data_IF_775002520741
#
_entry.id   IF_775002520741
#
_cell.length_a   1.000
_cell.length_b   1.000
_cell.length_c   1.000
_cell.angle_alpha   90.00
_cell.angle_beta   90.00
_cell.angle_gamma   90.00
#
_symmetry.space_group_name_H-M   'P 1'
#
loop_
_entity.id
_entity.type
_entity.pdbx_description
1 polymer ?
#
# COMPACT_ATOMS: atom_id res chain seq x y z
N UNK A 1 14.62 2.24 -50.68
CA UNK A 1 15.09 1.54 -49.95
C UNK A 1 14.82 0.04 -50.31
N UNK A 2 15.36 -0.43 -50.77
CA UNK A 2 14.97 -2.04 -51.28
C UNK A 2 14.65 -2.55 -50.35
N UNK A 3 13.47 -3.84 -50.07
CA UNK A 3 13.33 -4.89 -49.80
C UNK A 3 14.44 -5.74 -48.73
N UNK A 4 15.25 -6.07 -49.22
CA UNK A 4 16.66 -6.62 -49.12
C UNK A 4 17.21 -5.91 -47.90
N UNK A 5 17.68 -4.94 -47.66
CA UNK A 5 18.24 -3.73 -47.05
C UNK A 5 17.49 -4.12 -45.49
N UNK A 6 16.27 -4.09 -45.46
CA UNK A 6 14.90 -4.20 -44.36
C UNK A 6 15.25 -5.46 -43.49
N UNK A 7 15.33 -6.56 -44.79
CA UNK A 7 15.36 -8.18 -44.29
C UNK A 7 16.65 -8.20 -43.45
N UNK A 8 17.67 -7.53 -44.06
CA UNK A 8 18.97 -7.92 -43.62
C UNK A 8 19.60 -6.90 -41.69
N UNK A 9 18.50 -6.07 -41.81
CA UNK A 9 18.49 -4.74 -40.55
C UNK A 9 17.69 -6.01 -39.87
N UNK A 10 17.23 -6.23 -39.91
CA UNK A 10 16.12 -7.09 -39.29
C UNK A 10 16.66 -8.78 -38.75
N UNK A 11 17.59 -9.11 -39.49
CA UNK A 11 18.32 -10.23 -39.10
C UNK A 11 19.33 -9.97 -38.15
N UNK A 12 20.08 -8.83 -38.21
CA UNK A 12 20.97 -8.58 -37.80
C UNK A 12 20.43 -8.21 -35.88
N UNK A 13 19.41 -7.31 -36.01
CA UNK A 13 18.52 -7.58 -34.67
C UNK A 13 17.81 -8.68 -34.16
N UNK A 14 17.66 -9.58 -35.03
CA UNK A 14 17.55 -11.23 -34.54
C UNK A 14 18.52 -11.94 -34.00
N UNK A 15 19.63 -11.81 -34.49
CA UNK A 15 20.95 -12.39 -34.07
C UNK A 15 21.61 -11.59 -32.53
N UNK A 16 21.49 -10.05 -32.54
CA UNK A 16 21.71 -9.76 -31.31
C UNK A 16 20.65 -10.01 -30.27
N UNK A 17 19.79 -10.35 -30.50
CA UNK A 17 18.89 -10.72 -29.72
C UNK A 17 19.10 -12.12 -28.85
N UNK A 18 19.11 -12.92 -29.97
CA UNK A 18 19.87 -14.04 -29.39
C UNK A 18 21.07 -14.61 -29.01
N UNK A 19 22.21 -13.63 -29.37
CA UNK A 19 23.30 -13.57 -28.78
C UNK A 19 22.97 -12.93 -27.15
N UNK A 20 22.15 -11.98 -26.88
CA UNK A 20 21.63 -11.16 -25.28
C UNK A 20 20.92 -12.48 -24.62
N UNK A 21 20.60 -13.01 -25.55
CA UNK A 21 19.52 -14.30 -24.75
C UNK A 21 20.44 -15.71 -24.52
N UNK A 22 21.60 -16.02 -24.98
CA UNK A 22 23.06 -16.85 -24.37
C UNK A 22 23.46 -16.78 -23.89
N UNK A 23 24.01 -14.71 -23.92
CA UNK A 23 24.24 -14.58 -23.03
C UNK A 23 24.35 -14.26 -21.11
N UNK A 24 23.13 -14.61 -21.28
CA UNK A 24 22.23 -14.20 -19.73
C UNK A 24 21.84 -13.14 -19.55
N UNK A 25 22.47 -12.37 -20.13
CA UNK A 25 22.14 -10.34 -20.05
C UNK A 25 20.57 -10.23 -19.91
N UNK A 26 19.83 -10.94 -20.97
CA UNK A 26 18.08 -10.94 -20.57
C UNK A 26 17.43 -11.44 -19.63
N UNK A 27 17.86 -12.27 -18.94
CA UNK A 27 17.89 -12.93 -17.69
C UNK A 27 18.01 -12.08 -16.40
N UNK A 28 18.98 -11.38 -16.17
CA UNK A 28 19.20 -10.66 -14.92
C UNK A 28 18.68 -9.07 -14.75
N UNK A 29 17.56 -8.94 -15.26
CA UNK A 29 16.75 -7.72 -14.94
C UNK A 29 15.72 -7.72 -13.77
N UNK A 30 15.82 -8.17 -12.60
CA UNK A 30 14.73 -8.33 -11.66
C UNK A 30 14.22 -7.03 -11.49
N UNK A 31 13.11 -7.16 -11.39
CA UNK A 31 12.24 -5.88 -11.56
C UNK A 31 11.87 -5.08 -9.95
N UNK A 32 12.35 -5.92 -9.20
CA UNK A 32 12.56 -5.97 -7.40
C UNK A 32 13.53 -4.40 -7.46
N UNK A 33 14.78 -4.57 -7.90
CA UNK A 33 16.01 -3.74 -7.85
C UNK A 33 15.66 -2.28 -8.57
N UNK A 34 14.63 -2.01 -9.44
CA UNK A 34 14.21 -0.93 -10.11
C UNK A 34 13.59 -0.04 -9.48
N UNK A 35 12.35 -0.17 -8.77
CA UNK A 35 11.67 0.39 -7.72
C UNK A 35 12.57 0.77 -6.59
N UNK A 36 13.57 0.02 -6.02
CA UNK A 36 14.07 0.34 -5.02
C UNK A 36 15.15 1.15 -5.41
N UNK A 37 15.99 0.95 -6.44
CA UNK A 37 17.24 1.93 -6.61
C UNK A 37 16.04 3.32 -7.40
N UNK A 38 14.96 3.76 -8.19
CA UNK A 38 14.05 4.56 -8.19
C UNK A 38 14.01 5.50 -6.96
N UNK A 39 14.31 4.95 -5.72
CA UNK A 39 13.62 5.54 -4.36
C UNK A 39 14.82 6.05 -4.31
N UNK A 40 15.78 5.10 -3.85
CA UNK A 40 16.87 5.59 -3.66
C UNK A 40 17.90 6.50 -4.18
N UNK A 41 17.19 7.19 -5.83
CA UNK A 41 17.85 7.89 -6.15
C UNK A 41 16.65 9.26 -5.98
N UNK A 42 15.82 9.35 -5.35
CA UNK A 42 14.93 10.02 -5.24
C UNK A 42 15.27 10.84 -3.66
N UNK A 43 16.02 12.00 -3.44
CA UNK A 43 16.53 12.96 -1.72
C UNK A 43 15.22 13.25 -1.50
N UNK A 44 14.09 13.35 -1.56
CA UNK A 44 13.04 13.94 -0.69
C UNK A 44 12.37 12.35 -0.47
N UNK A 45 12.48 11.44 -1.32
CA UNK A 45 11.85 9.97 -0.55
C UNK A 45 12.98 9.33 0.48
N UNK A 46 14.24 9.91 0.63
CA UNK A 46 15.07 9.61 1.09
C UNK A 46 14.81 9.96 3.07
N UNK A 47 14.76 11.66 2.63
CA UNK A 47 14.39 12.23 3.69
C UNK A 47 13.22 12.15 4.11
N UNK A 48 12.46 12.03 3.54
CA UNK A 48 10.80 11.91 4.06
C UNK A 48 10.66 10.12 4.55
N UNK A 49 11.42 9.07 4.20
CA UNK A 49 11.65 7.85 4.71
C UNK A 49 12.38 7.73 5.84
N UNK A 50 13.75 8.44 6.15
CA UNK A 50 14.62 8.61 7.42
C UNK A 50 13.75 9.85 8.14
N UNK A 51 12.89 10.17 8.09
CA UNK A 51 11.93 10.93 9.37
C UNK A 51 10.91 10.13 9.21
N UNK A 52 10.19 9.48 8.77
CA UNK A 52 9.12 8.69 9.20
C UNK A 52 9.71 7.02 9.92
N UNK A 53 11.25 7.07 9.81
CA UNK A 53 11.44 6.10 10.39
C UNK A 53 12.28 6.32 11.57
N UNK A 54 12.74 7.40 11.75
CA UNK A 54 13.01 7.96 13.35
C UNK A 54 11.36 8.16 13.95
N UNK A 55 10.34 8.76 13.46
CA UNK A 55 9.27 8.47 14.29
C UNK A 55 8.93 7.47 14.63
N UNK A 56 8.71 6.40 14.02
CA UNK A 56 8.47 4.48 13.67
C UNK A 56 9.20 4.56 15.15
N UNK A 57 10.76 4.69 15.39
CA UNK A 57 11.35 3.85 16.02
C UNK A 57 10.95 4.75 16.89
N UNK A 58 11.09 6.11 17.38
CA UNK A 58 10.47 6.72 18.60
C UNK A 58 9.15 6.19 19.13
N UNK A 59 8.43 6.13 18.05
CA UNK A 59 6.71 5.11 19.14
C UNK A 59 7.20 3.97 19.55
N UNK A 60 7.55 2.98 18.72
CA UNK A 60 8.60 1.54 19.11
C UNK A 60 9.04 1.53 20.57
N UNK A 61 9.93 2.64 20.87
CA UNK A 61 10.83 2.38 21.77
C UNK A 61 10.26 3.52 22.58
N UNK A 62 9.24 4.01 22.66
CA UNK A 62 8.36 4.87 23.40
C UNK A 62 8.69 4.68 25.33
N UNK A 63 8.40 3.21 25.51
CA UNK A 63 9.21 2.80 26.90
C UNK A 63 10.45 2.85 27.42
N UNK A 64 11.29 2.98 26.48
CA UNK A 64 12.56 3.24 26.29
C UNK A 64 12.98 5.18 26.64
N UNK A 65 12.34 5.54 26.02
CA UNK A 65 12.15 7.30 25.86
C UNK A 65 11.55 8.26 26.90
N UNK A 66 10.47 7.53 27.38
CA UNK A 66 9.97 8.40 28.57
C UNK A 66 9.85 6.92 29.84
N UNK A 67 10.03 7.63 30.96
CA UNK A 67 9.47 7.08 32.08
C UNK A 67 8.25 6.99 32.48
N UNK A 68 7.65 7.88 31.67
CA UNK A 68 6.27 8.66 32.19
C UNK A 68 5.25 7.57 31.69
N UNK A 69 3.94 7.36 32.44
CA UNK A 69 2.79 6.40 31.64
C UNK A 69 2.09 7.60 31.27
N UNK A 70 1.59 7.57 29.50
CA UNK A 70 0.89 8.32 29.02
C UNK A 70 -0.47 8.85 30.04
N UNK A 71 -0.94 8.13 30.63
CA UNK A 71 -2.21 7.72 31.39
C UNK A 71 -1.69 8.54 32.99
N UNK A 72 -0.93 8.61 33.04
CA UNK A 72 -0.20 8.95 35.01
C UNK A 72 -0.97 10.58 34.64
N UNK A 73 -1.92 10.53 35.69
CA UNK A 73 -1.86 12.49 35.49
C UNK A 73 -1.51 13.43 37.35
N UNK A 74 -1.11 14.32 37.43
CA UNK A 74 -0.21 14.81 37.93
C UNK A 74 -1.08 16.17 38.60
N UNK A 75 -1.56 16.34 39.25
CA UNK A 75 -2.31 17.57 39.60
C UNK A 75 -1.16 18.41 40.03
N UNK A 76 -0.14 18.20 40.60
CA UNK A 76 0.87 19.40 40.85
C UNK A 76 1.61 20.11 39.20
N UNK A 77 1.58 19.39 38.19
CA UNK A 77 2.17 19.19 37.70
C UNK A 77 1.26 19.83 36.15
N UNK A 78 0.21 20.78 36.26
CA UNK A 78 -0.30 21.26 35.36
C UNK A 78 -0.25 22.24 34.62
N UNK A 79 -0.45 22.17 32.89
CA UNK A 79 -0.03 23.38 31.59
C UNK A 79 2.05 23.83 32.47
N UNK A 80 2.37 22.42 33.02
CA UNK A 80 3.39 22.89 32.95
C UNK A 80 4.49 23.00 31.39
N UNK A 81 5.20 24.59 31.52
CA UNK A 81 5.92 24.33 30.27
C UNK A 81 7.15 23.26 29.99
N UNK A 82 7.97 23.34 28.60
CA UNK A 82 8.43 22.20 28.61
C UNK A 82 9.93 22.47 29.46
N UNK A 83 10.48 21.23 29.80
CA UNK A 83 11.77 21.31 30.79
C UNK A 83 12.30 19.73 30.68
N UNK A 84 13.11 19.86 31.37
CA UNK A 84 14.59 18.60 31.62
C UNK A 84 13.31 17.24 31.91
N UNK A 85 11.93 17.55 32.75
CA UNK A 85 11.32 16.56 33.39
C UNK A 85 10.33 16.24 32.41
N UNK A 86 9.76 17.28 31.55
CA UNK A 86 8.86 17.06 30.47
C UNK A 86 9.12 17.68 29.23
N UNK A 87 9.98 16.91 28.47
CA UNK A 87 10.32 17.52 27.25
C UNK A 87 9.39 18.05 26.47
N UNK A 88 7.91 18.27 26.64
CA UNK A 88 6.93 18.68 25.65
C UNK A 88 5.61 19.60 26.91
N UNK A 89 6.24 19.46 27.87
CA UNK A 89 5.18 19.69 29.11
C UNK A 89 4.10 19.04 28.98
N UNK A 90 3.40 19.06 30.43
CA UNK A 90 2.16 18.99 30.62
C UNK A 90 0.96 19.65 30.09
N UNK A 91 -0.45 18.58 29.80
CA UNK A 91 -1.65 19.25 29.63
C UNK A 91 -2.54 19.60 30.85
N UNK A 92 -3.43 20.03 30.63
CA UNK A 92 -4.26 20.77 31.37
C UNK A 92 -4.84 19.55 32.61
N UNK A 93 -4.71 18.34 32.73
CA UNK A 93 -4.27 17.34 33.81
C UNK A 93 -3.53 16.76 34.08
N UNK A 94 -1.71 17.65 34.21
CA UNK A 94 -0.79 17.19 34.55
C UNK A 94 -0.17 15.72 33.61
N UNK A 95 -0.70 15.40 32.80
CA UNK A 95 0.22 14.43 32.04
C UNK A 95 0.81 14.92 31.05
N UNK A 96 2.11 13.76 30.78
CA UNK A 96 3.31 14.18 29.81
C UNK A 96 3.30 14.27 28.47
N UNK A 97 3.06 15.66 27.79
CA UNK A 97 2.44 15.07 26.51
C UNK A 97 3.74 14.78 25.85
N UNK A 98 4.41 14.43 25.70
CA UNK A 98 5.64 13.81 25.13
C UNK A 98 5.46 12.50 25.28
N UNK A 99 5.31 11.82 26.37
CA UNK A 99 4.69 10.35 26.53
C UNK A 99 3.60 9.71 25.73
N UNK A 100 2.22 11.12 26.06
CA UNK A 100 1.23 10.91 25.25
C UNK A 100 1.76 11.06 23.89
N UNK A 101 2.40 11.87 23.28
CA UNK A 101 2.63 11.82 21.33
C UNK A 101 3.23 10.67 21.27
N UNK A 102 4.09 9.90 21.69
CA UNK A 102 5.12 8.63 21.35
C UNK A 102 4.15 7.99 21.47
N UNK A 103 3.50 7.66 23.05
CA UNK A 103 2.30 6.20 22.75
C UNK A 103 0.57 6.63 21.77
N UNK A 104 0.98 7.63 21.51
CA UNK A 104 -0.54 7.90 20.60
C UNK A 104 0.05 7.65 18.81
N UNK A 105 1.58 7.77 18.77
CA UNK A 105 1.90 7.61 17.70
C UNK A 105 1.93 5.72 16.93
N UNK A 106 2.39 5.51 18.35
CA UNK A 106 2.43 4.35 18.04
C UNK A 106 0.87 3.77 17.80
N UNK A 107 0.28 3.52 18.57
CA UNK A 107 -1.47 3.44 18.54
C UNK A 107 -1.62 3.59 16.85
N UNK A 108 -1.64 5.61 16.48
CA UNK A 108 -2.34 5.46 14.90
C UNK A 108 -0.99 5.29 14.09
N UNK A 109 0.32 5.02 14.33
CA UNK A 109 0.77 4.06 13.33
C UNK A 109 0.10 2.35 13.03
N UNK A 110 -0.62 1.75 14.06
CA UNK A 110 -0.71 0.54 14.19
C UNK A 110 -1.98 0.24 13.31
N UNK A 111 -2.58 1.43 13.34
CA UNK A 111 -4.20 1.18 12.87
C UNK A 111 -4.11 1.41 11.71
N UNK A 112 -2.98 2.90 11.44
CA UNK A 112 -3.38 2.82 9.71
C UNK A 112 -2.08 2.04 8.77
N UNK A 113 -1.32 1.30 9.40
CA UNK A 113 -0.84 0.32 8.51
C UNK A 113 -1.43 -0.74 8.88
N UNK A 114 -2.05 -1.49 9.68
CA UNK A 114 -3.31 -2.18 9.81
C UNK A 114 -4.39 -2.11 8.82
N UNK A 115 -4.78 -1.03 8.65
CA UNK A 115 -6.06 -0.48 7.52
C UNK A 115 -5.17 -0.47 6.33
N UNK A 116 -4.63 -0.35 5.94
CA UNK A 116 -3.54 0.17 4.92
C UNK A 116 -3.30 -1.28 3.93
N UNK A 117 -2.96 -2.62 5.07
CA UNK A 117 -2.98 -3.52 4.36
C UNK A 117 -4.07 -4.68 4.51
N UNK A 118 -4.85 -4.36 4.98
CA UNK A 118 -6.57 -4.77 4.81
C UNK A 118 -7.30 -4.24 3.20
N UNK A 119 -7.08 -2.69 3.09
CA UNK A 119 -7.41 -2.45 2.17
C UNK A 119 -6.93 -2.82 1.31
N UNK A 120 -5.32 -2.63 1.03
CA UNK A 120 -4.62 -3.25 -0.24
C UNK A 120 -4.99 -5.19 -0.22
N UNK A 121 -5.14 -5.58 0.45
CA UNK A 121 -5.48 -6.85 0.70
C UNK A 121 -6.67 -7.67 -0.05
N UNK A 122 -7.30 -6.61 0.16
CA UNK A 122 -8.94 -6.96 0.11
C UNK A 122 -9.13 -6.37 -1.51
N UNK A 123 -8.85 -5.25 -1.92
CA UNK A 123 -8.84 -4.23 -2.66
C UNK A 123 -8.18 -5.08 -3.85
N UNK A 124 -7.19 -5.05 -3.86
CA UNK A 124 -6.47 -5.99 -4.65
C UNK A 124 -7.00 -7.61 -4.79
N UNK A 125 -7.04 -8.44 -4.01
CA UNK A 125 -7.52 -9.53 -4.86
C UNK A 125 -8.67 -9.77 -5.45
N UNK A 126 -9.91 -8.65 -4.97
CA UNK A 126 -11.17 -8.68 -5.75
C UNK A 126 -11.03 -7.88 -7.10
N UNK A 127 -10.40 -6.90 -7.41
CA UNK A 127 -10.26 -6.08 -8.17
C UNK A 127 -9.15 -6.64 -9.62
N UNK A 128 -8.12 -7.40 -8.97
CA UNK A 128 -7.66 -8.66 -10.15
C UNK A 128 -8.32 -9.74 -10.08
N UNK A 129 -9.28 -10.61 -9.37
CA UNK A 129 -10.08 -11.32 -9.78
C UNK A 129 -11.46 -10.97 -10.77
N UNK A 130 -12.17 -10.06 -10.04
CA UNK A 130 -12.99 -8.90 -10.69
C UNK A 130 -12.62 -8.15 -12.64
N UNK A 131 -11.24 -8.03 -12.34
CA UNK A 131 -10.56 -7.41 -14.07
C UNK A 131 -10.28 -8.67 -14.68
N UNK A 132 -10.56 -9.57 -14.99
CA UNK A 132 -9.84 -10.65 -15.20
C UNK A 132 -11.25 -11.25 -15.23
N UNK A 133 -11.73 -11.43 -14.85
CA UNK A 133 -13.18 -12.68 -14.99
C UNK A 133 -14.00 -11.74 -16.12
N UNK A 134 -14.18 -10.35 -15.49
CA UNK A 134 -15.19 -9.42 -16.37
C UNK A 134 -16.46 -9.92 -15.70
N UNK A 135 -17.65 -9.66 -16.87
CA UNK A 135 -18.96 -10.27 -17.00
C UNK A 135 -19.78 -9.78 -15.51
N UNK A 136 -20.72 -10.58 -14.93
CA UNK A 136 -21.74 -10.28 -13.92
C UNK A 136 -20.86 -9.76 -13.01
N UNK A 137 -19.79 -10.57 -12.01
CA UNK A 137 -19.40 -10.33 -11.21
C UNK A 137 -18.43 -9.10 -10.82
N UNK A 138 -17.89 -8.61 -12.37
CA UNK A 138 -17.11 -7.61 -12.32
C UNK A 138 -18.10 -6.30 -12.23
N UNK A 139 -19.28 -6.02 -13.32
CA UNK A 139 -20.38 -5.37 -12.69
C UNK A 139 -20.73 -5.03 -11.47
N UNK A 140 -21.36 -5.95 -10.91
CA UNK A 140 -21.87 -6.07 -9.13
C UNK A 140 -20.34 -5.55 -8.15
N UNK A 141 -19.72 -6.17 -8.54
CA UNK A 141 -18.12 -5.54 -7.92
C UNK A 141 -17.69 -4.50 -7.85
N UNK A 142 -18.13 -3.47 -8.76
CA UNK A 142 -17.79 -1.86 -9.51
C UNK A 142 -19.31 -1.37 -8.77
N UNK A 143 -20.34 -1.77 -8.54
CA UNK A 143 -21.62 -1.14 -8.30
C UNK A 143 -21.54 -0.87 -6.55
N UNK A 144 -21.25 -2.13 -5.82
CA UNK A 144 -20.50 -2.33 -4.72
C UNK A 144 -19.71 -1.30 -4.50
N UNK A 145 -18.83 -1.17 -5.26
CA UNK A 145 -17.43 0.11 -4.77
C UNK A 145 -17.81 1.38 -5.16
N UNK A 146 -18.74 1.22 -5.97
CA UNK A 146 -19.56 2.84 -6.31
C UNK A 146 -20.02 2.96 -5.13
N UNK A 147 -21.06 3.00 -4.94
CA UNK A 147 -21.62 2.41 -3.34
C UNK A 147 -21.05 3.13 -2.15
N UNK A 148 -20.02 2.45 -2.21
CA UNK A 148 -19.04 2.77 -1.16
C UNK A 148 -18.22 4.59 -1.06
N UNK A 149 -18.18 4.67 -1.92
CA UNK A 149 -17.25 5.80 -2.55
C UNK A 149 -18.48 7.05 -3.04
N UNK A 150 -19.70 7.02 -3.07
CA UNK A 150 -20.55 7.70 -3.34
C UNK A 150 -20.73 8.63 -1.66
N UNK A 151 -20.93 8.15 -0.34
CA UNK A 151 -21.10 8.47 0.69
C UNK A 151 -19.69 8.97 0.93
N UNK A 152 -19.68 10.54 1.47
CA UNK A 152 -18.69 11.01 2.15
C UNK A 152 -18.13 10.27 3.30
N UNK A 153 -16.68 9.88 2.92
CA UNK A 153 -16.08 9.07 3.70
C UNK A 153 -16.17 8.90 5.48
N UNK A 154 -16.09 10.46 5.43
CA UNK A 154 -15.99 10.74 7.44
C UNK A 154 -17.12 9.96 7.96
N UNK A 155 -18.43 10.50 6.80
CA UNK A 155 -19.54 10.29 7.63
C UNK A 155 -20.20 8.95 7.87
N UNK A 156 -19.83 8.32 6.55
CA UNK A 156 -19.55 6.19 6.58
C UNK A 156 -18.77 6.20 7.79
N UNK A 157 -17.42 6.63 8.53
CA UNK A 157 -16.78 6.41 9.14
C UNK A 157 -17.26 6.87 10.34
N UNK A 158 -17.65 7.92 10.71
CA UNK A 158 -18.80 8.20 12.22
C UNK A 158 -19.97 7.63 12.31
N UNK A 159 -20.46 6.79 11.25
CA UNK A 159 -21.48 6.33 11.42
C UNK A 159 -21.60 4.80 11.87
N UNK A 160 -20.76 3.98 11.40
CA UNK A 160 -19.63 2.66 11.64
C UNK A 160 -19.03 2.67 13.23
N UNK A 161 -18.42 4.19 13.82
CA UNK A 161 -18.04 4.29 14.69
C UNK A 161 -18.74 4.23 15.44
N UNK A 162 -20.10 4.78 15.97
CA UNK A 162 -21.47 4.91 16.54
C UNK A 162 -22.10 3.30 16.62
N UNK A 163 -22.12 2.83 15.38
CA UNK A 163 -22.62 1.24 15.71
C UNK A 163 -22.10 0.18 16.71
N UNK A 164 -19.97 0.32 15.84
CA UNK A 164 -19.13 -0.81 16.72
C UNK A 164 -18.41 -0.65 17.42
N UNK A 165 -18.17 1.10 18.46
CA UNK A 165 -17.85 1.27 18.89
C UNK A 165 -16.39 1.96 18.61
N UNK A 166 -15.84 2.41 19.71
CA UNK A 166 -14.68 2.90 19.77
C UNK A 166 -13.39 2.32 19.89
N UNK A 167 -12.76 1.22 19.58
CA UNK A 167 -11.91 0.55 19.93
C UNK A 167 -11.04 -0.03 18.67
N UNK A 168 -9.53 -0.05 18.92
CA UNK A 168 -8.71 0.15 17.46
C UNK A 168 -8.92 -0.59 16.95
N UNK A 169 -9.25 -1.80 17.14
CA UNK A 169 -9.78 -3.05 16.39
C UNK A 169 -11.09 -2.48 15.23
N UNK A 170 -11.94 -1.94 16.28
CA UNK A 170 -13.49 -1.57 15.27
C UNK A 170 -12.46 -0.67 13.99
N UNK A 171 -11.87 0.68 14.90
CA UNK A 171 -11.07 2.00 14.00
C UNK A 171 -10.53 1.05 12.69
N UNK A 172 -10.19 -0.05 12.44
CA UNK A 172 -9.37 -0.78 11.43
C UNK A 172 -10.11 -1.40 10.79
N UNK A 173 -11.24 -2.32 11.09
CA UNK A 173 -11.76 -3.05 10.47
C UNK A 173 -13.31 -2.19 9.45
N UNK A 174 -13.39 -0.77 9.96
CA UNK A 174 -14.45 0.14 9.84
C UNK A 174 -13.59 0.71 8.83
N UNK A 175 -11.93 1.22 8.66
CA UNK A 175 -11.08 1.73 7.82
C UNK A 175 -10.96 0.64 6.22
N UNK A 176 -10.71 -0.30 6.92
CA UNK A 176 -10.94 -1.70 5.60
C UNK A 176 -12.18 -1.56 4.86
N UNK A 177 -13.52 -1.36 5.52
CA UNK A 177 -14.76 -1.85 5.26
C UNK A 177 -14.86 0.11 4.02
N UNK A 178 -14.63 0.83 4.18
CA UNK A 178 -14.83 1.90 3.96
C UNK A 178 -13.73 2.54 2.78
N UNK A 179 -12.44 1.50 3.21
CA UNK A 179 -11.39 2.28 2.38
C UNK A 179 -11.08 1.36 0.85
N UNK A 180 -11.32 -0.19 1.20
CA UNK A 180 -10.89 -1.24 -0.30
C UNK A 180 -11.42 -0.65 -1.37
N UNK A 181 -12.20 -0.18 -1.68
CA UNK A 181 -13.13 -0.04 -3.22
C UNK A 181 -11.94 0.94 -4.23
N UNK A 182 -10.76 2.04 -3.25
CA UNK A 182 -10.09 3.02 -4.14
C UNK A 182 -9.04 1.49 -4.70
N UNK A 183 -8.45 0.99 -3.68
CA UNK A 183 -7.22 -0.28 -3.75
C UNK A 183 -8.00 -1.28 -5.05
N UNK A 184 -9.13 -1.76 -4.86
CA UNK A 184 -10.04 -2.64 -5.87
C UNK A 184 -9.98 -1.70 -7.27
N UNK A 185 -10.36 -0.50 -7.39
CA UNK A 185 -10.62 0.12 -9.09
C UNK A 185 -9.01 0.09 -9.41
N UNK A 186 -7.99 0.69 -8.63
CA UNK A 186 -6.42 1.00 -8.90
C UNK A 186 -6.10 -0.65 -9.61
N UNK A 187 -6.36 -1.76 -8.89
CA UNK A 187 -6.12 -3.03 -8.93
C UNK A 187 -6.96 -3.50 -10.45
N UNK A 188 -8.06 -3.50 -10.66
CA UNK A 188 -8.59 -3.85 -11.77
C UNK A 188 -8.18 -3.11 -12.75
N UNK A 189 -8.13 -1.74 -13.03
CA UNK A 189 -7.55 -1.24 -14.23
C UNK A 189 -6.40 -1.78 -14.26
N UNK A 190 -5.65 -1.74 -13.51
CA UNK A 190 -4.27 -2.61 -14.06
C UNK A 190 -4.43 -3.73 -14.62
N UNK A 191 -5.73 -4.44 -14.10
CA UNK A 191 -5.48 -6.48 -14.93
C UNK A 191 -6.28 -6.00 -16.21
N UNK A 192 -7.30 -5.03 -16.16
CA UNK A 192 -7.84 -4.61 -17.12
C UNK A 192 -6.69 -4.33 -18.61
N UNK A 193 -5.77 -3.53 -18.15
CA UNK A 193 -4.84 -3.63 -19.14
C UNK A 193 -3.96 -4.70 -19.60
N UNK A 194 -3.66 -4.90 -18.75
CA UNK A 194 -2.56 -6.72 -18.97
C UNK A 194 -3.24 -7.54 -19.67
N UNK A 195 -4.61 -7.78 -18.93
CA UNK A 195 -5.79 -8.77 -19.83
C UNK A 195 -5.69 -9.05 -21.01
N UNK A 196 -5.10 -7.92 -22.03
CA UNK A 196 -5.61 -7.65 -23.58
C UNK A 196 -3.77 -8.18 -23.63
N UNK A 197 -2.69 -8.59 -22.73
CA UNK A 197 -1.06 -8.46 -23.64
C UNK A 197 -0.93 -10.34 -24.08
N UNK A 198 -0.69 -10.62 -25.00
CA UNK A 198 -0.29 -11.77 -25.90
C UNK A 198 0.38 -12.60 -24.98
N UNK A 199 1.34 -12.27 -24.32
CA UNK A 199 1.20 -13.60 -23.28
C UNK A 199 0.13 -14.09 -22.12
N UNK A 200 -0.19 -13.09 -21.87
CA UNK A 200 -1.66 -13.59 -21.08
C UNK A 200 -2.70 -14.20 -21.96
N UNK A 201 -2.82 -13.90 -23.62
CA UNK A 201 -3.88 -14.48 -24.34
C UNK A 201 -3.11 -16.04 -24.37
N UNK A 202 -1.99 -16.26 -24.58
CA UNK A 202 -1.27 -17.31 -24.80
C UNK A 202 -1.49 -18.59 -23.49
N UNK A 203 -1.58 -17.45 -22.07
CA UNK A 203 -1.95 -18.52 -20.97
C UNK A 203 -3.35 -18.88 -21.15
N UNK A 204 -4.21 -18.69 -21.12
CA UNK A 204 -5.30 -19.06 -21.90
C UNK A 204 -5.79 -20.09 -22.32
N UNK A 205 -4.94 -19.78 -23.57
CA UNK A 205 -5.18 -20.93 -24.17
C UNK A 205 -4.39 -22.52 -23.81
N UNK A 206 -3.22 -22.18 -23.28
CA UNK A 206 -2.86 -23.36 -22.85
C UNK A 206 -3.77 -24.05 -21.16
N UNK A 207 -5.30 -23.52 -21.39
CA UNK A 207 -6.27 -24.01 -19.72
C UNK A 207 -5.64 -23.67 -18.94
N UNK A 208 -4.77 -22.85 -18.27
CA UNK A 208 -4.18 -22.60 -17.01
C UNK A 208 -5.48 -21.65 -16.13
N UNK A 209 -5.49 -22.10 -14.76
CA UNK A 209 -6.62 -21.66 -14.22
C UNK A 209 -6.52 -20.22 -14.10
N UNK A 210 -7.74 -19.43 -13.78
CA UNK A 210 -8.26 -17.45 -14.06
C UNK A 210 -7.36 -17.25 -12.96
N UNK A 211 -7.29 -18.21 -11.92
CA UNK A 211 -6.55 -17.63 -10.21
C UNK A 211 -5.21 -18.10 -10.38
N UNK A 212 -4.68 -18.90 -11.15
CA UNK A 212 -3.37 -18.58 -11.22
C UNK A 212 -2.71 -17.62 -12.51
N UNK A 213 -3.42 -17.83 -13.35
CA UNK A 213 -3.22 -16.37 -13.98
C UNK A 213 -3.20 -14.68 -13.19
N UNK A 214 -4.46 -14.61 -13.18
CA UNK A 214 -4.13 -13.16 -12.40
C UNK A 214 -3.30 -12.92 -10.97
N UNK A 215 -2.76 -13.73 -10.23
CA UNK A 215 -2.56 -13.60 -9.03
C UNK A 215 -0.66 -14.29 -9.53
N UNK A 216 -0.27 -14.93 -10.19
CA UNK A 216 1.07 -15.27 -10.34
C UNK A 216 1.90 -14.80 -11.64
N UNK A 217 0.70 -14.37 -12.81
CA UNK A 217 1.36 -13.83 -13.49
C UNK A 217 0.52 -12.57 -13.89
N UNK A 218 -0.09 -11.72 -13.71
CA UNK A 218 -0.59 -10.83 -13.86
C UNK A 218 -0.45 -9.80 -12.67
N UNK A 219 -0.74 -10.18 -11.23
CA UNK A 219 -0.21 -9.47 -10.31
C UNK A 219 1.32 -9.18 -10.15
N UNK A 220 2.17 -9.59 -10.28
CA UNK A 220 3.49 -9.32 -10.36
C UNK A 220 3.93 -8.52 -11.18
N UNK A 221 3.28 -8.13 -12.56
CA UNK A 221 3.43 -7.51 -13.41
C UNK A 221 2.66 -6.30 -13.42
N UNK A 222 1.75 -6.08 -12.96
CA UNK A 222 0.88 -5.06 -12.44
C UNK A 222 1.16 -4.13 -11.16
N UNK A 223 2.57 -4.37 -10.59
CA UNK A 223 2.45 -3.53 -9.37
C UNK A 223 4.09 -3.21 -9.94
#
# INVERSE_FOLDING_TARGET
MSIKSKQLHLNRKFDQIRQMEESGELKNKKSGNRALRKLLNNRLAIVGGVIFLIILLACIFAPLLTGYSPKAVDMKSILKPPSGEHWFGTDKIGRDVFARVLYGGRMSIAIGFGSALGCAFIGVLLGCYSGYRGGWFDSLMVRISEVFMSIPQLILVMMLVAIMGQSAKNIVIIFIICGWGSCFRMARSQVLSIREEEYVQSLKVFGLNPFIICYKHILPNAL
#
